data_IF_940713859656
#
_entry.id   IF_940713859656
#
_cell.length_a   1.000
_cell.length_b   1.000
_cell.length_c   1.000
_cell.angle_alpha   90.00
_cell.angle_beta   90.00
_cell.angle_gamma   90.00
#
_symmetry.space_group_name_H-M   'P 1'
#
loop_
_entity.id
_entity.type
_entity.pdbx_description
1 polymer ?
#
# COMPACT_ATOMS: atom_id res chain seq x y z
N UNK A 1 19.19 -4.27 -36.33
CA UNK A 1 17.72 -4.03 -35.70
C UNK A 1 18.11 -3.28 -34.51
N UNK A 2 18.12 -1.97 -34.25
CA UNK A 2 18.46 -1.64 -33.13
C UNK A 2 17.59 -2.01 -31.91
N UNK A 3 17.99 -2.15 -30.68
CA UNK A 3 17.27 -2.31 -29.77
C UNK A 3 16.76 -1.54 -29.45
N UNK A 4 15.25 -0.87 -29.55
CA UNK A 4 14.51 -0.17 -29.22
C UNK A 4 14.46 0.00 -27.46
N UNK A 5 15.30 0.07 -26.73
CA UNK A 5 14.90 0.84 -25.04
C UNK A 5 13.78 1.01 -24.92
N UNK A 6 12.82 -0.18 -24.06
CA UNK A 6 11.56 0.31 -23.74
C UNK A 6 11.24 1.23 -22.52
N UNK A 7 10.06 2.66 -23.04
CA UNK A 7 10.19 3.73 -21.98
C UNK A 7 10.30 3.06 -20.33
N UNK A 8 10.69 4.04 -19.45
CA UNK A 8 10.37 4.01 -18.33
C UNK A 8 10.09 4.92 -17.55
N UNK A 9 9.20 4.82 -16.56
CA UNK A 9 9.21 5.85 -16.07
C UNK A 9 9.92 5.93 -14.36
N UNK A 10 10.81 6.49 -14.06
CA UNK A 10 11.85 6.63 -12.56
C UNK A 10 11.00 7.57 -11.68
N UNK A 11 11.14 7.54 -10.29
CA UNK A 11 10.87 8.15 -9.13
C UNK A 11 11.95 8.40 -8.62
N UNK A 12 12.04 9.75 -8.14
CA UNK A 12 12.94 9.93 -7.04
C UNK A 12 12.43 10.47 -5.69
N UNK A 13 12.74 10.43 -4.69
CA UNK A 13 12.27 11.00 -3.61
C UNK A 13 13.47 11.36 -2.84
N UNK A 14 13.26 12.21 -1.87
CA UNK A 14 14.10 12.99 -0.40
C UNK A 14 14.07 12.14 0.41
N UNK A 15 15.08 11.70 0.69
CA UNK A 15 14.95 11.14 2.28
C UNK A 15 16.40 11.02 2.93
N UNK A 16 16.08 11.22 4.45
CA UNK A 16 17.18 11.77 5.17
C UNK A 16 18.47 10.78 4.88
N UNK A 17 20.01 11.45 4.67
CA UNK A 17 20.94 10.84 4.68
C UNK A 17 21.26 10.43 6.40
N UNK A 18 20.82 10.72 7.27
CA UNK A 18 21.23 10.31 8.75
C UNK A 18 19.84 9.81 9.50
N UNK A 19 19.58 9.07 10.29
CA UNK A 19 18.86 8.79 11.09
C UNK A 19 19.10 8.45 12.29
N UNK A 20 19.09 9.95 13.50
CA UNK A 20 19.03 9.89 14.60
C UNK A 20 18.19 8.84 15.19
N UNK A 21 19.38 8.28 15.81
CA UNK A 21 19.39 6.92 16.89
C UNK A 21 18.87 7.11 18.35
N UNK A 22 18.67 8.04 18.74
CA UNK A 22 18.46 8.29 19.97
C UNK A 22 17.51 9.10 20.22
N UNK A 23 16.81 9.91 19.33
CA UNK A 23 15.48 10.45 19.66
C UNK A 23 14.26 9.39 18.73
N UNK A 24 13.96 8.59 19.58
CA UNK A 24 13.10 7.68 19.11
C UNK A 24 11.90 8.69 18.02
N UNK A 25 11.77 9.86 17.66
CA UNK A 25 10.50 10.72 17.50
C UNK A 25 11.46 11.49 16.51
N UNK A 26 12.21 12.06 16.04
CA UNK A 26 12.16 12.95 14.99
C UNK A 26 12.96 12.62 14.02
N UNK A 27 12.81 12.68 12.82
CA UNK A 27 13.52 13.07 11.39
C UNK A 27 13.99 14.62 11.38
N UNK A 28 15.69 14.76 11.26
CA UNK A 28 16.81 15.65 11.20
C UNK A 28 15.94 16.91 9.45
N UNK A 29 14.90 17.72 10.11
CA UNK A 29 14.07 17.90 8.69
C UNK A 29 15.22 19.18 8.35
N UNK A 30 16.40 19.34 8.55
CA UNK A 30 17.35 20.27 8.13
C UNK A 30 17.28 19.94 6.58
N UNK A 31 17.48 20.69 5.25
CA UNK A 31 17.59 20.50 3.95
C UNK A 31 18.96 20.09 3.86
N UNK A 32 19.85 20.09 4.74
CA UNK A 32 21.19 19.64 4.17
C UNK A 32 21.17 18.28 4.65
N UNK A 33 20.61 17.55 5.44
CA UNK A 33 20.40 16.23 5.95
C UNK A 33 18.89 15.34 5.16
N UNK A 34 18.51 15.65 3.59
CA UNK A 34 17.87 15.27 2.89
C UNK A 34 18.12 15.33 1.37
N UNK A 35 18.57 14.21 0.77
CA UNK A 35 19.14 13.85 -0.78
C UNK A 35 17.63 13.30 -1.63
N UNK A 36 18.16 13.81 -2.52
CA UNK A 36 16.82 13.12 -3.64
C UNK A 36 17.89 11.39 -3.62
N UNK A 37 17.13 9.95 -4.26
CA UNK A 37 17.34 9.19 -4.25
C UNK A 37 15.95 8.63 -5.43
N UNK A 38 16.69 7.63 -6.11
CA UNK A 38 15.74 6.71 -6.97
C UNK A 38 15.48 6.04 -6.64
N UNK A 39 13.48 5.91 -6.24
CA UNK A 39 12.99 4.84 -5.43
C UNK A 39 12.35 3.68 -6.17
N UNK A 40 11.90 3.93 -7.51
CA UNK A 40 10.81 3.28 -8.11
C UNK A 40 11.26 3.19 -9.55
N UNK A 41 11.44 2.52 -9.99
CA UNK A 41 11.39 2.50 -12.01
C UNK A 41 10.54 1.41 -12.07
N UNK A 42 9.41 1.45 -13.29
CA UNK A 42 8.33 1.44 -13.63
C UNK A 42 8.12 1.49 -15.26
N UNK A 43 8.39 -0.04 -16.03
CA UNK A 43 8.48 0.14 -17.17
C UNK A 43 6.86 0.20 -17.49
N UNK A 44 6.59 1.27 -19.06
CA UNK A 44 5.65 1.58 -19.32
C UNK A 44 5.25 0.64 -19.93
N UNK A 45 5.51 -0.21 -20.95
CA UNK A 45 4.87 -1.62 -21.11
C UNK A 45 4.11 -2.21 -19.80
N UNK A 46 4.70 -2.11 -19.11
CA UNK A 46 3.73 -3.06 -17.60
C UNK A 46 2.69 -2.11 -17.33
N UNK A 47 2.95 -0.94 -17.06
CA UNK A 47 1.82 0.08 -16.74
C UNK A 47 0.69 -0.14 -17.74
N UNK A 48 1.02 0.03 -19.14
CA UNK A 48 0.16 -0.61 -20.16
C UNK A 48 -1.12 -2.00 -19.57
N UNK A 49 -0.14 -2.57 -19.91
CA UNK A 49 -0.59 -4.14 -19.37
C UNK A 49 -1.69 -4.61 -18.11
N UNK A 50 -1.14 -3.64 -16.91
CA UNK A 50 -2.02 -3.62 -15.61
C UNK A 50 -3.16 -2.95 -15.74
N UNK A 51 -4.20 -3.61 -15.32
CA UNK A 51 -6.18 -2.98 -15.35
C UNK A 51 -5.63 -1.97 -13.78
N UNK A 52 -5.20 -0.88 -14.18
CA UNK A 52 -5.71 -0.23 -13.34
C UNK A 52 -6.64 0.61 -12.78
N UNK A 53 -7.00 0.33 -11.83
CA UNK A 53 -8.40 0.71 -11.23
C UNK A 53 -8.56 2.76 -11.25
N UNK A 54 -7.54 3.70 -11.77
CA UNK A 54 -7.18 4.87 -11.81
C UNK A 54 -6.21 5.09 -13.26
N UNK A 55 -6.29 6.31 -13.49
CA UNK A 55 -5.22 6.98 -14.59
C UNK A 55 -3.67 6.46 -13.69
N UNK A 56 -2.57 6.48 -14.24
CA UNK A 56 -1.40 5.90 -13.98
C UNK A 56 -0.89 6.56 -13.21
N UNK A 57 -0.96 7.81 -13.32
CA UNK A 57 0.20 8.75 -12.16
C UNK A 57 -0.43 8.47 -11.09
N UNK A 58 -1.86 8.94 -11.13
CA UNK A 58 -2.33 8.95 -9.48
C UNK A 58 -1.91 7.34 -8.81
N UNK A 59 -2.24 6.46 -9.35
CA UNK A 59 -1.28 5.14 -9.02
C UNK A 59 -0.12 5.25 -8.39
N UNK A 60 0.78 5.79 -9.28
CA UNK A 60 2.29 6.30 -9.01
C UNK A 60 2.43 6.93 -8.08
N UNK A 61 1.60 7.88 -7.71
CA UNK A 61 1.63 9.20 -6.52
C UNK A 61 1.48 7.89 -5.19
N UNK A 62 0.02 7.24 -5.54
CA UNK A 62 -0.21 6.38 -4.70
C UNK A 62 0.38 5.30 -3.93
N UNK A 63 1.21 4.51 -4.94
CA UNK A 63 2.62 3.39 -4.59
C UNK A 63 3.51 4.05 -4.06
N UNK A 64 4.35 5.21 -4.14
CA UNK A 64 5.13 6.27 -3.85
C UNK A 64 4.99 6.31 -2.51
N UNK A 65 3.97 6.41 -2.30
CA UNK A 65 3.12 6.86 -0.55
C UNK A 65 3.44 5.67 0.35
N UNK A 66 2.66 4.61 -0.40
CA UNK A 66 2.50 2.82 -0.31
C UNK A 66 4.03 2.81 0.37
N UNK A 67 4.81 3.17 -0.40
CA UNK A 67 6.61 2.99 0.18
C UNK A 67 7.04 3.74 1.31
N UNK A 68 6.64 5.16 0.86
CA UNK A 68 7.35 5.76 1.92
C UNK A 68 6.67 6.03 3.30
N UNK A 69 5.31 5.81 3.27
CA UNK A 69 4.21 6.53 4.72
C UNK A 69 3.61 7.77 4.59
N UNK A 70 4.72 8.76 3.81
CA UNK A 70 3.90 10.11 4.02
C UNK A 70 3.92 10.69 2.54
N UNK A 71 2.30 11.74 2.75
CA UNK A 71 1.77 11.94 1.64
C UNK A 71 2.89 13.41 0.95
N UNK A 72 2.68 13.45 -0.26
CA UNK A 72 3.31 13.94 -1.09
C UNK A 72 2.84 14.45 -2.90
N UNK A 73 3.59 15.15 -3.60
CA UNK A 73 2.50 15.09 -5.05
C UNK A 73 3.90 14.66 -5.95
N UNK A 74 3.64 14.38 -7.25
CA UNK A 74 4.62 13.75 -8.33
C UNK A 74 5.08 15.25 -9.18
N UNK A 75 6.24 15.68 -9.43
CA UNK A 75 6.83 16.61 -10.40
C UNK A 75 7.74 16.49 -11.50
N UNK A 76 7.66 16.98 -12.11
CA UNK A 76 8.39 17.09 -13.38
C UNK A 76 9.98 17.65 -12.89
N UNK A 77 9.70 18.46 -12.07
CA UNK A 77 11.14 18.77 -11.57
C UNK A 77 11.53 18.54 -10.36
N UNK A 78 12.59 18.80 -10.17
CA UNK A 78 13.60 18.57 -8.93
C UNK A 78 13.41 19.03 -7.82
N UNK A 79 13.43 20.65 -8.11
CA UNK A 79 13.51 22.09 -6.99
C UNK A 79 12.23 22.35 -7.30
N UNK A 80 11.45 22.42 -7.79
CA UNK A 80 9.69 23.23 -8.41
C UNK A 80 9.28 22.01 -8.19
N UNK A 81 7.65 22.15 -7.20
CA UNK A 81 6.75 21.38 -7.46
C UNK A 81 6.00 21.88 -8.69
N UNK A 82 6.55 21.50 -9.59
CA UNK A 82 5.52 21.65 -11.07
C UNK A 82 4.54 20.00 -11.41
N UNK A 83 3.69 19.85 -10.94
CA UNK A 83 2.57 18.54 -11.18
C UNK A 83 2.55 18.35 -12.25
N UNK A 84 2.10 17.25 -13.10
CA UNK A 84 1.71 16.73 -14.19
C UNK A 84 0.54 16.35 -13.97
N UNK A 85 0.05 16.45 -15.58
CA UNK A 85 -1.64 16.35 -15.60
C UNK A 85 -2.21 14.92 -15.40
N UNK A 86 -2.43 14.30 -14.40
CA UNK A 86 -2.51 13.33 -13.77
C UNK A 86 -3.38 12.53 -14.68
N UNK A 87 -4.38 12.74 -15.70
CA UNK A 87 -5.50 11.86 -16.42
C UNK A 87 -4.59 11.94 -17.67
N UNK A 88 -3.12 12.15 -18.09
CA UNK A 88 -2.58 12.30 -19.30
C UNK A 88 -2.46 10.49 -19.92
N UNK A 89 -2.02 10.38 -20.77
CA UNK A 89 -1.60 8.84 -21.30
C UNK A 89 -0.05 8.76 -20.72
N UNK A 90 0.61 7.18 -20.85
CA UNK A 90 1.32 6.87 -20.34
C UNK A 90 2.36 7.93 -21.46
N UNK A 91 3.83 7.71 -21.14
CA UNK A 91 4.65 8.65 -21.87
C UNK A 91 5.55 7.91 -23.06
N UNK A 92 5.64 7.93 -24.49
CA UNK A 92 6.22 7.31 -25.31
C UNK A 92 7.48 6.91 -24.99
N UNK A 93 8.90 8.09 -24.59
CA UNK A 93 9.69 8.28 -24.02
C UNK A 93 9.85 8.12 -22.43
N UNK A 94 10.86 7.67 -22.17
CA UNK A 94 11.72 7.97 -20.34
C UNK A 94 11.32 9.28 -19.82
N UNK A 95 10.60 8.68 -18.91
CA UNK A 95 10.07 10.09 -18.02
C UNK A 95 10.48 10.22 -16.05
N UNK A 96 11.15 11.32 -15.75
CA UNK A 96 11.46 10.98 -14.63
C UNK A 96 10.31 11.76 -13.78
N UNK A 97 10.36 11.73 -12.41
CA UNK A 97 9.18 12.16 -11.62
C UNK A 97 9.97 12.50 -10.47
N UNK A 98 9.67 13.91 -9.42
CA UNK A 98 10.41 13.78 -8.12
C UNK A 98 9.37 13.52 -7.20
N UNK A 99 9.17 13.33 -6.13
CA UNK A 99 8.00 13.05 -4.68
C UNK A 99 8.24 14.14 -4.19
N UNK A 100 7.48 15.20 -3.98
CA UNK A 100 7.90 16.19 -3.01
C UNK A 100 6.59 16.36 -1.95
N UNK A 101 6.93 16.07 -0.64
CA UNK A 101 6.10 15.80 0.42
C UNK A 101 5.47 17.16 0.48
N UNK A 102 3.94 16.92 1.20
CA UNK A 102 2.89 17.49 1.21
C UNK A 102 3.69 19.25 2.04
N UNK A 103 3.96 18.90 3.04
CA UNK A 103 4.20 19.40 4.02
C UNK A 103 5.79 18.83 4.96
N UNK A 104 6.21 19.65 5.88
CA UNK A 104 6.92 19.10 7.05
C UNK A 104 6.92 18.31 7.58
N UNK A 105 5.48 17.90 8.14
CA UNK A 105 4.46 16.84 9.54
C UNK A 105 4.74 15.78 8.28
N UNK A 106 4.09 15.69 6.89
CA UNK A 106 4.32 14.31 6.16
C UNK A 106 5.90 14.18 5.68
N UNK A 107 6.74 14.75 5.29
CA UNK A 107 8.47 14.49 5.75
C UNK A 107 9.20 14.17 6.56
N UNK A 108 8.28 14.53 8.04
CA UNK A 108 8.32 13.76 9.46
C UNK A 108 8.31 12.21 9.43
N UNK A 109 7.45 11.87 8.84
CA UNK A 109 6.36 9.96 8.83
C UNK A 109 7.03 9.65 7.87
N UNK A 110 8.16 9.79 7.17
CA UNK A 110 9.26 8.87 6.36
C UNK A 110 9.25 7.63 6.77
N UNK A 111 9.02 6.58 6.87
CA UNK A 111 9.10 4.99 7.44
C UNK A 111 9.21 4.46 5.62
N UNK A 112 10.54 3.75 5.48
CA UNK A 112 10.00 2.85 4.43
C UNK A 112 9.87 1.60 4.72
N UNK A 113 8.88 1.16 3.50
CA UNK A 113 8.88 -0.32 3.61
C UNK A 113 9.86 -0.94 3.76
N UNK A 114 10.46 -2.09 4.25
CA UNK A 114 11.64 -3.29 3.38
C UNK A 114 10.90 -4.02 2.49
N UNK A 115 11.67 -4.08 1.53
CA UNK A 115 11.28 -4.88 0.00
C UNK A 115 11.10 -6.40 0.36
N UNK A 116 11.33 -6.79 1.44
CA UNK A 116 10.78 -8.20 1.88
C UNK A 116 9.24 -7.93 3.10
N UNK A 117 8.73 -7.03 3.42
CA UNK A 117 7.57 -6.55 4.01
C UNK A 117 6.50 -7.49 3.88
N UNK A 118 6.31 -8.30 2.67
CA UNK A 118 5.13 -8.96 2.56
C UNK A 118 5.74 -10.75 2.12
N UNK A 119 7.16 -11.05 1.95
CA UNK A 119 7.81 -11.93 2.02
C UNK A 119 7.01 -13.14 2.96
N UNK A 120 6.66 -14.30 2.64
CA UNK A 120 6.53 -15.06 3.56
C UNK A 120 7.52 -16.37 3.53
N UNK A 121 8.64 -16.02 2.80
CA UNK A 121 9.87 -17.59 3.26
C UNK A 121 10.65 -16.90 4.30
N UNK A 122 10.32 -16.04 5.18
CA UNK A 122 10.76 -15.98 6.96
C UNK A 122 9.89 -16.71 7.46
N UNK A 123 9.50 -17.86 6.87
CA UNK A 123 8.32 -18.99 8.23
C UNK A 123 10.01 -19.28 8.89
N UNK A 124 10.82 -18.97 10.13
CA UNK A 124 11.31 -19.31 10.96
C UNK A 124 10.29 -20.08 11.91
N UNK A 125 9.98 -21.01 12.34
CA UNK A 125 10.13 -22.01 13.44
C UNK A 125 8.69 -21.73 13.77
N UNK A 126 7.54 -23.10 13.84
CA UNK A 126 6.24 -23.57 14.09
C UNK A 126 5.90 -23.03 15.67
N UNK A 127 6.86 -23.11 16.41
CA UNK A 127 7.02 -23.55 17.92
C UNK A 127 6.64 -22.11 19.10
N UNK A 128 6.80 -21.09 18.17
CA UNK A 128 6.38 -19.70 18.64
C UNK A 128 4.46 -19.40 18.19
N UNK A 129 4.75 -19.80 16.96
CA UNK A 129 2.67 -19.26 16.28
C UNK A 129 1.97 -20.23 17.13
N UNK A 130 2.11 -20.89 18.27
CA UNK A 130 0.79 -21.83 18.85
C UNK A 130 0.15 -20.83 19.93
N UNK A 131 0.71 -20.29 20.52
CA UNK A 131 0.26 -20.14 21.79
C UNK A 131 -0.62 -18.50 21.81
N UNK A 132 -0.53 -17.67 20.78
CA UNK A 132 -1.56 -16.33 20.93
C UNK A 132 -1.96 -17.09 18.97
N UNK A 133 -2.03 -18.06 18.63
CA UNK A 133 -2.99 -17.86 17.50
C UNK A 133 -4.65 -18.11 17.59
N UNK A 134 -4.91 -18.56 19.26
CA UNK A 134 -6.63 -18.64 19.52
C UNK A 134 -7.46 -17.31 19.04
N UNK A 135 -6.48 -16.59 20.06
CA UNK A 135 -7.73 -15.33 20.19
C UNK A 135 -7.74 -14.41 18.83
N UNK A 136 -6.88 -14.41 17.99
CA UNK A 136 -6.55 -13.42 16.92
C UNK A 136 -7.67 -13.94 15.77
N UNK A 137 -7.32 -15.30 15.74
CA UNK A 137 -8.18 -15.78 14.97
C UNK A 137 -10.07 -16.20 15.08
N UNK A 138 -10.11 -16.04 16.56
CA UNK A 138 -11.49 -15.76 17.29
C UNK A 138 -12.41 -14.49 17.13
N UNK A 139 -11.28 -13.54 17.30
CA UNK A 139 -11.52 -12.48 17.15
C UNK A 139 -12.04 -11.42 15.76
N UNK A 140 -10.81 -11.86 14.94
CA UNK A 140 -11.12 -12.04 13.46
C UNK A 140 -12.00 -12.50 13.02
N UNK A 141 -12.46 -13.77 13.47
CA UNK A 141 -13.95 -14.04 12.66
C UNK A 141 -14.94 -13.60 13.48
N UNK A 142 -15.08 -12.87 14.92
CA UNK A 142 -16.17 -12.28 15.22
C UNK A 142 -16.27 -11.46 14.47
N UNK A 143 -15.70 -10.30 13.95
CA UNK A 143 -15.46 -9.00 13.54
C UNK A 143 -15.64 -9.14 11.98
N UNK A 144 -15.06 -10.37 11.47
CA UNK A 144 -15.43 -10.27 9.86
C UNK A 144 -16.81 -11.16 9.79
N UNK A 145 -17.49 -11.34 10.93
CA UNK A 145 -18.81 -12.63 10.85
C UNK A 145 -18.46 -13.63 10.13
N UNK A 146 -17.52 -14.55 10.25
CA UNK A 146 -16.85 -15.75 9.68
C UNK A 146 -16.55 -15.91 8.40
N UNK A 147 -16.84 -15.11 7.56
CA UNK A 147 -17.10 -14.91 6.20
C UNK A 147 -15.63 -13.79 5.41
N UNK A 148 -15.06 -14.50 4.59
CA UNK A 148 -14.20 -13.93 3.32
C UNK A 148 -14.74 -12.36 3.48
N UNK A 149 -13.71 -11.44 3.40
CA UNK A 149 -14.27 -9.90 3.85
C UNK A 149 -14.13 -9.38 2.03
N UNK A 150 -13.77 -10.45 1.08
CA UNK A 150 -13.72 -10.03 -0.53
C UNK A 150 -14.62 -11.06 -1.24
N UNK A 151 -14.94 -12.20 -0.96
CA UNK A 151 -16.01 -12.66 -1.46
C UNK A 151 -17.30 -13.39 -0.95
N UNK A 152 -17.28 -12.84 0.34
CA UNK A 152 -18.11 -13.23 1.23
C UNK A 152 -18.33 -14.83 1.73
N UNK A 153 -17.64 -15.94 1.53
CA UNK A 153 -17.38 -17.45 1.70
C UNK A 153 -16.87 -17.93 2.96
N UNK A 154 -17.56 -18.45 3.56
CA UNK A 154 -17.89 -19.11 4.40
C UNK A 154 -16.56 -19.75 4.82
N UNK A 155 -16.04 -20.20 3.96
CA UNK A 155 -13.99 -21.10 3.89
C UNK A 155 -13.65 -20.11 3.93
N UNK A 156 -13.19 -19.26 4.92
CA UNK A 156 -11.52 -18.54 5.08
C UNK A 156 -10.67 -18.62 6.28
N UNK A 157 -9.79 -18.07 6.51
CA UNK A 157 -8.83 -17.74 7.39
C UNK A 157 -8.55 -16.33 7.76
N UNK A 158 -7.78 -16.57 8.88
CA UNK A 158 -7.45 -15.32 9.43
C UNK A 158 -6.17 -15.01 8.71
N UNK A 159 -5.26 -14.17 8.18
CA UNK A 159 -4.51 -13.41 7.55
C UNK A 159 -4.36 -12.10 8.07
N UNK A 160 -2.72 -11.92 8.20
CA UNK A 160 -2.35 -10.40 8.92
C UNK A 160 -1.92 -9.72 7.81
N UNK A 161 -2.08 -8.74 7.69
CA UNK A 161 -1.70 -7.95 7.23
C UNK A 161 -0.01 -7.21 6.67
N UNK A 162 0.25 -6.80 8.36
CA UNK A 162 1.79 -7.07 8.86
C UNK A 162 2.07 -8.32 9.01
N UNK A 163 2.85 -9.16 8.28
CA UNK A 163 3.55 -10.37 8.65
C UNK A 163 3.91 -10.32 10.41
N UNK A 164 3.16 -12.01 11.05
CA UNK A 164 3.53 -12.22 11.65
C UNK A 164 4.78 -12.24 12.82
N UNK A 165 6.19 -12.66 11.59
CA UNK A 165 7.20 -12.88 12.02
C UNK A 165 8.06 -10.95 12.15
N UNK A 166 7.52 -10.24 11.56
CA UNK A 166 7.90 -8.73 12.00
C UNK A 166 7.67 -8.68 13.40
N UNK A 167 6.79 -8.99 14.17
CA UNK A 167 6.51 -9.24 15.60
C UNK A 167 5.83 -7.48 15.88
N UNK A 168 5.32 -7.38 17.26
CA UNK A 168 5.11 -6.14 18.06
C UNK A 168 5.69 -5.11 17.70
N UNK A 169 7.29 -5.07 17.76
CA UNK A 169 7.83 -3.82 17.73
C UNK A 169 7.85 -3.32 16.84
N UNK A 170 7.84 -4.38 15.52
CA UNK A 170 7.74 -3.89 14.21
C UNK A 170 6.22 -3.45 13.66
N UNK A 171 5.71 -3.89 14.24
CA UNK A 171 3.98 -3.38 13.99
C UNK A 171 3.69 -2.20 14.07
N UNK A 172 4.42 -1.82 15.82
CA UNK A 172 3.78 -0.57 16.56
C UNK A 172 5.11 0.46 15.75
N UNK A 173 6.03 0.26 15.69
CA UNK A 173 6.96 0.94 15.33
C UNK A 173 6.24 1.87 13.63
N UNK A 174 5.59 1.32 12.66
CA UNK A 174 5.26 1.07 11.46
C UNK A 174 4.03 1.86 11.67
N UNK A 175 3.04 1.60 12.43
CA UNK A 175 1.85 2.30 12.19
C UNK A 175 1.85 3.66 12.93
N UNK A 176 2.51 3.71 13.95
CA UNK A 176 2.69 5.09 15.04
C UNK A 176 3.27 6.44 14.26
N UNK A 177 5.27 5.51 12.93
CA UNK A 177 5.22 6.34 11.90
C UNK A 177 4.42 7.23 10.94
N UNK A 178 3.59 6.28 10.51
CA UNK A 178 2.56 6.45 9.51
C UNK A 178 1.16 7.04 9.90
N UNK A 179 1.15 7.09 11.23
CA UNK A 179 -0.62 7.28 11.93
C UNK A 179 -0.10 8.53 11.96
N UNK A 180 -1.97 9.10 11.23
CA UNK A 180 -2.29 10.56 10.97
C UNK A 180 -3.08 10.50 12.73
N UNK A 181 -3.76 9.58 13.02
CA UNK A 181 -4.58 9.56 14.32
C UNK A 181 -3.71 8.38 15.12
N UNK A 182 -3.44 8.74 16.67
CA UNK A 182 -3.70 7.97 17.67
C UNK A 182 -4.56 6.30 17.43
N UNK A 183 -5.40 6.21 16.72
CA UNK A 183 -6.11 5.32 16.56
C UNK A 183 -5.87 4.33 15.42
N UNK A 184 -4.75 4.79 15.00
CA UNK A 184 -4.07 4.05 13.93
C UNK A 184 -2.79 3.60 14.00
N UNK A 185 -2.50 3.56 15.25
CA UNK A 185 -1.43 2.20 15.92
C UNK A 185 -1.94 1.22 16.27
N UNK A 186 -1.49 0.23 15.74
CA UNK A 186 -1.33 -1.18 15.86
C UNK A 186 -0.70 -1.47 16.68
N UNK A 187 -0.89 -1.68 18.00
CA UNK A 187 -0.11 -2.05 19.43
C UNK A 187 0.78 -3.92 19.08
N UNK A 188 0.52 -4.34 18.60
CA UNK A 188 0.59 -5.31 18.74
C UNK A 188 0.18 -6.54 17.68
N UNK A 189 1.41 -7.47 16.79
CA UNK A 189 1.00 -8.12 15.64
C UNK A 189 -0.16 -9.01 15.59
N UNK A 190 -0.80 -9.53 16.65
CA UNK A 190 -2.05 -10.35 16.73
C UNK A 190 -2.97 -9.30 17.17
N UNK A 191 -2.75 -7.91 17.16
CA UNK A 191 -4.57 -7.08 17.06
C UNK A 191 -5.01 -7.75 15.86
N UNK A 192 -6.14 -7.20 16.08
CA UNK A 192 -7.65 -7.30 15.40
C UNK A 192 -7.23 -6.44 13.51
N UNK A 193 -6.86 -5.35 13.93
CA UNK A 193 -6.94 -4.36 12.96
C UNK A 193 -5.39 -4.73 12.47
N UNK A 194 -4.49 -5.85 12.90
CA UNK A 194 -3.60 -6.35 11.70
C UNK A 194 -4.24 -7.43 10.77
N UNK A 195 -5.63 -8.02 10.66
CA UNK A 195 -5.88 -8.65 10.07
C UNK A 195 -7.14 -8.55 9.52
N UNK A 196 -7.56 -9.42 8.28
CA UNK A 196 -8.61 -9.67 7.76
C UNK A 196 -8.79 -11.66 7.31
N UNK A 197 -10.09 -11.33 6.94
CA UNK A 197 -10.71 -12.87 7.16
C UNK A 197 -10.18 -13.37 5.70
N UNK A 198 -10.14 -13.52 5.14
CA UNK A 198 -9.50 -14.25 3.43
C UNK A 198 -9.59 -15.60 2.78
N UNK A 199 -10.47 -15.75 1.43
CA UNK A 199 -10.56 -17.20 1.02
C UNK A 199 -8.71 -17.61 0.55
N UNK A 200 -8.20 -18.82 0.88
CA UNK A 200 -7.36 -19.32 0.33
C UNK A 200 -6.72 -18.60 -0.78
N UNK A 201 -7.38 -18.65 -1.66
CA UNK A 201 -6.88 -18.26 -3.62
C UNK A 201 -6.29 -16.53 -3.32
N UNK A 202 -7.09 -15.72 -2.49
CA UNK A 202 -7.38 -14.61 -2.02
C UNK A 202 -5.86 -14.02 -0.98
N UNK A 203 -6.05 -14.73 -0.31
CA UNK A 203 -4.79 -14.70 0.51
C UNK A 203 -3.54 -14.93 0.09
N UNK A 204 -3.18 -16.17 -1.23
CA UNK A 204 -2.50 -16.26 -2.14
C UNK A 204 -2.09 -15.42 -3.38
N UNK A 205 -3.42 -14.32 -3.62
CA UNK A 205 -3.11 -13.18 -4.84
C UNK A 205 -2.06 -12.42 -3.96
N UNK A 206 -2.31 -11.93 -2.71
CA UNK A 206 -1.31 -11.17 -1.61
C UNK A 206 -0.12 -11.51 -1.45
N UNK A 207 -0.24 -12.87 -1.24
CA UNK A 207 1.29 -13.07 -0.73
C UNK A 207 2.16 -13.08 -2.26
N UNK A 208 1.94 -13.05 -3.29
CA UNK A 208 2.25 -13.56 -5.03
C UNK A 208 2.11 -11.52 -5.31
N UNK A 209 1.61 -10.40 -3.98
CA UNK A 209 1.65 -9.24 -5.38
C UNK A 209 0.67 -9.60 -6.34
N UNK A 210 -0.07 -10.09 -6.29
CA UNK A 210 -0.82 -10.08 -7.86
C UNK A 210 -1.95 -9.26 -7.46
N UNK A 211 -2.37 -8.43 -6.25
CA UNK A 211 -2.97 -7.61 -5.77
C UNK A 211 -3.12 -7.22 -4.46
N UNK A 212 -3.49 -5.68 -3.68
CA UNK A 212 -3.82 -4.78 -2.67
C UNK A 212 -5.22 -4.58 -2.35
N UNK A 213 -5.20 -3.64 -1.30
CA UNK A 213 -6.55 -3.45 -1.19
C UNK A 213 -6.02 -1.98 -0.17
N UNK A 214 -7.01 -1.35 -1.45
CA UNK A 214 -7.28 0.45 -1.45
C UNK A 214 -8.03 0.91 -0.58
N UNK A 215 -7.84 2.05 0.51
CA UNK A 215 -8.61 2.51 0.88
C UNK A 215 -8.69 3.88 -0.24
N UNK A 216 -11.04 4.09 -0.33
CA UNK A 216 -10.94 5.28 -1.39
C UNK A 216 -12.33 6.01 -1.18
N UNK A 217 -11.87 7.54 -0.67
CA UNK A 217 -10.99 7.95 -1.46
C UNK A 217 -10.02 8.10 -0.48
N UNK A 218 -8.47 8.18 -1.34
CA UNK A 218 -7.56 8.85 -0.51
C UNK A 218 -6.64 9.91 -0.89
N UNK A 219 -5.72 10.40 -0.62
CA UNK A 219 -4.80 11.53 -0.77
C UNK A 219 -4.44 12.08 -2.41
N UNK A 220 -4.24 10.62 -2.90
CA UNK A 220 -4.32 10.70 -4.34
C UNK A 220 -5.60 10.01 -5.17
N UNK A 221 -6.07 9.43 -4.83
CA UNK A 221 -7.19 8.35 -5.69
C UNK A 221 -8.25 8.92 -5.23
N UNK A 222 -9.50 9.64 -5.86
CA UNK A 222 -10.53 9.94 -5.79
C UNK A 222 -11.69 8.74 -5.86
N UNK A 223 -13.26 8.99 -5.68
CA UNK A 223 -14.16 8.17 -5.92
C UNK A 223 -14.14 7.90 -7.60
N UNK A 224 -13.89 9.24 -8.07
CA UNK A 224 -14.72 9.27 -9.72
C UNK A 224 -13.25 8.86 -10.61
N UNK A 225 -12.25 8.19 -9.76
CA UNK A 225 -10.40 8.04 -10.56
C UNK A 225 -10.64 6.61 -10.41
N UNK A 226 -11.78 6.01 -9.58
CA UNK A 226 -12.32 4.69 -9.66
C UNK A 226 -12.59 3.97 -11.31
N UNK A 227 -11.87 2.84 -11.53
CA UNK A 227 -13.07 2.38 -13.02
C UNK A 227 -13.68 0.83 -12.27
N UNK A 228 -15.06 0.94 -12.78
CA UNK A 228 -16.09 1.84 -12.43
C UNK A 228 -16.11 3.18 -11.63
N UNK A 229 -16.31 4.12 -12.01
CA UNK A 229 -16.36 4.81 -10.71
C UNK A 229 -17.51 4.52 -9.76
N UNK A 230 -17.27 4.86 -8.34
CA UNK A 230 -17.82 4.91 -7.17
C UNK A 230 -18.63 6.20 -6.87
N UNK A 231 -19.91 6.04 -6.43
CA UNK A 231 -20.68 6.99 -5.68
C UNK A 231 -20.40 7.43 -4.57
N UNK A 232 -20.86 9.03 -4.41
CA UNK A 232 -20.02 9.09 -2.99
C UNK A 232 -20.07 8.46 -1.24
N UNK A 233 -21.36 8.06 -2.07
CA UNK A 233 -21.68 7.50 -0.74
C UNK A 233 -21.23 6.32 0.02
N UNK A 234 -20.12 5.88 -1.18
CA UNK A 234 -18.97 4.67 -0.97
C UNK A 234 -17.58 5.53 -0.41
N UNK A 235 -17.86 6.81 0.00
CA UNK A 235 -16.58 7.28 0.73
C UNK A 235 -16.31 6.60 1.81
N UNK A 236 -14.64 5.94 2.39
CA UNK A 236 -14.18 5.92 3.17
C UNK A 236 -13.87 4.07 2.87
N UNK A 237 -14.92 3.67 1.67
CA UNK A 237 -14.46 1.99 1.22
C UNK A 237 -13.22 1.55 1.44
N UNK A 238 -13.12 0.11 0.96
CA UNK A 238 -12.28 -0.09 0.42
C UNK A 238 -11.90 -1.32 -0.86
N UNK A 239 -11.05 -0.73 -1.60
CA UNK A 239 -11.67 -1.73 -3.26
C UNK A 239 -10.41 -2.73 -2.89
N UNK A 240 -10.34 -3.74 -3.86
CA UNK A 240 -9.51 -4.74 -4.38
C UNK A 240 -9.25 -4.00 -5.53
N UNK A 241 -7.68 -4.21 -5.86
CA UNK A 241 -7.17 -3.77 -6.97
C UNK A 241 -6.11 -4.93 -7.21
N UNK A 242 -6.07 -5.42 -8.48
CA UNK A 242 -5.63 -6.36 -9.43
C UNK A 242 -4.29 -6.05 -9.95
N UNK A 243 -2.65 -6.86 -9.54
CA UNK A 243 -2.00 -5.93 -10.34
C UNK A 243 -1.60 -6.98 -11.75
N UNK A 244 -2.82 -7.87 -12.75
CA UNK A 244 -2.68 -8.44 -13.26
C UNK A 244 -3.11 -8.32 -14.59
N UNK A 245 -3.27 -8.68 -15.92
CA UNK A 245 -3.98 -8.58 -16.57
C UNK A 245 -5.17 -8.79 -16.44
N UNK A 246 -6.22 -8.22 -17.17
CA UNK A 246 -7.93 -8.73 -16.86
C UNK A 246 -8.21 -10.19 -17.31
N UNK A 247 -7.56 -10.47 -18.36
CA UNK A 247 -7.78 -12.29 -18.52
C UNK A 247 -7.43 -13.06 -17.02
N UNK A 248 -6.30 -12.55 -16.16
CA UNK A 248 -5.86 -13.58 -15.25
C UNK A 248 -6.05 -13.37 -13.67
N UNK A 249 -7.74 -12.45 -14.04
CA UNK A 249 -7.87 -12.32 -12.65
C UNK A 249 -8.44 -12.88 -11.54
N UNK A 250 -7.53 -12.66 -10.19
CA UNK A 250 -6.68 -13.36 -9.85
C UNK A 250 -7.80 -14.24 -8.45
N UNK A 251 -9.03 -13.05 -8.68
CA UNK A 251 -10.40 -13.51 -7.25
C UNK A 251 -11.90 -14.36 -8.20
N UNK A 252 -11.47 -14.81 -8.97
CA UNK A 252 -12.54 -15.47 -9.61
C UNK A 252 -13.30 -14.60 -10.36
N UNK A 253 -14.28 -14.71 -9.61
CA UNK A 253 -15.91 -13.24 -10.74
C UNK A 253 -15.47 -12.03 -10.17
N UNK A 254 -14.34 -11.78 -9.03
CA UNK A 254 -14.16 -10.48 -8.77
C UNK A 254 -13.46 -9.47 -9.40
N UNK A 255 -14.28 -8.29 -10.11
CA UNK A 255 -13.72 -7.31 -11.01
C UNK A 255 -12.78 -6.42 -10.47
N UNK A 256 -11.20 -5.99 -10.76
CA UNK A 256 -10.92 -4.66 -10.11
C UNK A 256 -12.03 -3.52 -9.77
N UNK A 257 -11.13 -3.12 -8.79
CA UNK A 257 -12.38 -2.29 -7.85
C UNK A 257 -13.34 -2.76 -7.15
N UNK A 258 -13.34 -3.65 -6.76
CA UNK A 258 -14.13 -4.47 -6.26
C UNK A 258 -14.53 -3.91 -4.95
N UNK A 259 -15.46 -3.73 -4.48
CA UNK A 259 -15.66 -3.49 -3.14
C UNK A 259 -15.06 -4.52 -1.93
N UNK A 260 -14.44 -4.09 -1.12
CA UNK A 260 -14.57 -5.28 0.31
C UNK A 260 -15.35 -4.83 1.21
N UNK A 261 -16.03 -6.03 2.16
CA UNK A 261 -17.02 -6.02 3.26
C UNK A 261 -16.01 -5.34 4.17
N UNK A 262 -16.69 -4.31 5.09
CA UNK A 262 -16.15 -3.82 6.01
C UNK A 262 -17.06 -3.96 7.66
N UNK A 263 -16.12 -4.14 8.37
CA UNK A 263 -16.98 -4.64 9.18
C UNK A 263 -18.17 -3.27 10.09
N UNK A 264 -19.20 -3.33 10.42
CA UNK A 264 -20.40 -2.39 10.70
C UNK A 264 -19.59 -1.18 11.69
N UNK A 265 -19.27 -1.69 12.88
CA UNK A 265 -18.14 -1.26 13.35
C UNK A 265 -16.56 -0.62 13.05
N UNK A 266 -16.76 0.42 12.45
CA UNK A 266 -15.12 1.30 11.26
C UNK A 266 -14.16 1.41 12.68
N UNK A 267 -14.72 1.40 13.83
CA UNK A 267 -13.28 0.95 15.01
C UNK A 267 -12.20 0.46 14.96
N UNK A 268 -12.58 -0.88 14.40
CA UNK A 268 -11.83 -1.99 14.42
C UNK A 268 -11.07 -2.46 13.41
#
# INVERSE_FOLDING_TARGET
MLNSISPYIDIHVSLPITVLRDSAKLLDLAPENWTWKHLLRCPVSKLVELTLSAPPYMWLRYSTYAVLGAEGRLSTQKDILDEPIYIEELPLESKTFYYHYENANEQARVFLLESDFMNPRSMTSPSQVARHFPTFRKDMFRRDSGRCVVNNSLISHASHLIAHEKGDGYTKALTERRSRHSTDVVPSVDHVRNGLTLYSSTHDCLNRVLAAFMRVPNFAVQLADVDPPLPKEFAGVYIVHAFVPSTDMPFGTLSCGSLLRTPQDRSQ
#
